data_IF_863295677708
#
_entry.id   IF_863295677708
#
_cell.length_a   1.000
_cell.length_b   1.000
_cell.length_c   1.000
_cell.angle_alpha   90.00
_cell.angle_beta   90.00
_cell.angle_gamma   90.00
#
_symmetry.space_group_name_H-M   'P 1'
#
loop_
_entity.id
_entity.type
_entity.pdbx_description
1 polymer ?
#
# COMPACT_ATOMS: atom_id res chain seq x y z
N UNK A 1 -2.60 28.69 30.10
CA UNK A 1 -2.29 27.38 29.91
C UNK A 1 -2.93 26.36 29.24
N UNK A 2 -2.99 26.14 28.04
CA UNK A 2 -4.11 25.64 27.05
C UNK A 2 -3.30 24.24 26.63
N UNK A 3 -3.87 23.34 27.27
CA UNK A 3 -4.41 21.82 26.77
C UNK A 3 -4.65 21.46 25.60
N UNK A 4 -4.00 21.03 25.08
CA UNK A 4 -3.80 20.74 23.55
C UNK A 4 -4.11 19.30 23.24
N UNK A 5 -5.33 19.34 23.50
CA UNK A 5 -5.64 17.12 23.29
C UNK A 5 -5.69 16.88 21.84
N UNK A 6 -4.67 15.97 21.67
CA UNK A 6 -4.23 15.60 20.51
C UNK A 6 -5.23 14.41 20.06
N UNK A 7 -6.27 14.70 19.71
CA UNK A 7 -7.24 13.91 19.02
C UNK A 7 -6.94 12.97 17.81
N UNK A 8 -6.67 11.24 18.39
CA UNK A 8 -6.25 10.35 17.25
C UNK A 8 -7.50 10.28 16.52
N UNK A 9 -7.56 10.79 15.27
CA UNK A 9 -8.46 10.42 14.23
C UNK A 9 -8.04 8.89 13.58
N UNK A 10 -8.89 8.07 14.40
CA UNK A 10 -9.20 6.77 14.08
C UNK A 10 -10.03 6.66 12.42
N UNK A 11 -9.38 7.12 11.51
CA UNK A 11 -9.91 6.87 10.17
C UNK A 11 -9.99 5.52 9.97
N UNK A 12 -11.18 4.84 9.95
CA UNK A 12 -11.52 3.23 9.76
C UNK A 12 -11.29 3.58 7.99
N UNK A 13 -10.50 2.72 7.82
CA UNK A 13 -10.64 2.62 5.93
C UNK A 13 -11.60 1.72 5.72
N UNK A 14 -12.53 2.49 4.79
CA UNK A 14 -13.92 2.01 4.11
C UNK A 14 -13.46 1.59 2.78
N UNK A 15 -13.79 0.13 2.48
CA UNK A 15 -13.51 -0.24 0.64
C UNK A 15 -14.46 0.44 -0.43
N UNK A 16 -15.29 1.80 0.09
CA UNK A 16 -15.98 2.12 -0.67
C UNK A 16 -15.59 3.26 -1.65
N UNK A 17 -14.21 3.69 -1.39
CA UNK A 17 -13.69 4.77 -2.65
C UNK A 17 -12.91 3.84 -3.58
N UNK A 18 -12.98 2.74 -3.77
CA UNK A 18 -12.27 1.82 -4.77
C UNK A 18 -12.43 2.10 -6.40
N UNK A 19 -11.62 2.94 -6.75
CA UNK A 19 -11.37 3.17 -8.20
C UNK A 19 -12.45 2.86 -9.25
N UNK A 20 -13.43 3.39 -9.74
CA UNK A 20 -14.21 2.38 -11.02
C UNK A 20 -13.61 2.58 -12.33
N UNK A 21 -12.62 1.59 -12.19
CA UNK A 21 -12.39 1.42 -14.17
C UNK A 21 -12.03 -0.42 -13.83
N UNK A 22 -12.78 -0.87 -15.12
CA UNK A 22 -12.92 -1.91 -15.90
C UNK A 22 -11.62 -2.56 -16.22
N UNK A 23 -10.97 -3.59 -15.46
CA UNK A 23 -10.07 -4.64 -15.57
C UNK A 23 -9.27 -4.44 -14.15
N UNK A 24 -9.09 -3.92 -13.47
CA UNK A 24 -8.33 -3.43 -12.39
C UNK A 24 -9.27 -4.59 -11.06
N UNK A 25 -8.29 -5.19 -10.01
CA UNK A 25 -8.68 -6.07 -9.24
C UNK A 25 -8.89 -4.61 -8.17
N UNK A 26 -9.45 -5.04 -7.02
CA UNK A 26 -9.58 -4.30 -5.74
C UNK A 26 -8.84 -4.33 -5.35
N UNK A 27 -7.71 -5.43 -4.56
CA UNK A 27 -6.45 -5.34 -4.72
C UNK A 27 -5.55 -4.08 -5.52
N UNK A 28 -5.42 -3.68 -6.61
CA UNK A 28 -4.70 -3.22 -7.16
C UNK A 28 -5.16 -1.81 -7.55
N UNK A 29 -6.52 -1.56 -7.11
CA UNK A 29 -6.97 -0.59 -6.96
C UNK A 29 -6.88 0.16 -6.01
N UNK A 30 -6.67 -0.26 -4.43
CA UNK A 30 -6.26 -0.28 -3.29
C UNK A 30 -4.74 0.15 -3.32
N UNK A 31 -4.07 -0.54 -4.03
CA UNK A 31 -2.49 -0.04 -4.43
C UNK A 31 -2.29 1.05 -4.75
N UNK A 32 -2.42 1.17 -5.69
CA UNK A 32 -2.29 2.31 -6.50
C UNK A 32 -3.52 3.74 -5.75
N UNK A 33 -4.34 3.90 -5.05
CA UNK A 33 -5.10 4.78 -4.01
C UNK A 33 -3.85 4.90 -2.82
N UNK A 34 -3.13 4.08 -2.33
CA UNK A 34 -2.27 4.32 -1.47
C UNK A 34 -0.81 4.82 -1.87
N UNK A 35 -0.52 4.58 -3.08
CA UNK A 35 0.41 5.32 -3.98
C UNK A 35 0.42 6.77 -3.82
N UNK A 36 -1.15 6.85 -4.65
CA UNK A 36 -1.09 8.61 -5.03
C UNK A 36 -1.70 9.11 -3.60
N UNK A 37 -1.81 8.29 -2.53
CA UNK A 37 -1.80 9.75 -1.26
C UNK A 37 -0.57 9.81 -0.75
N UNK A 38 0.51 9.54 -1.17
CA UNK A 38 1.69 9.87 -0.66
C UNK A 38 2.72 11.26 -1.49
N UNK A 39 3.49 11.37 -1.31
CA UNK A 39 4.32 12.83 -1.63
C UNK A 39 4.55 12.58 -3.01
N UNK A 40 4.27 13.42 -4.22
CA UNK A 40 4.53 13.18 -5.57
C UNK A 40 5.63 12.69 -6.14
N UNK A 41 7.08 13.57 -5.14
CA UNK A 41 8.45 12.97 -5.48
C UNK A 41 9.19 12.30 -5.39
N UNK A 42 9.03 11.66 -4.51
CA UNK A 42 9.61 10.99 -3.70
C UNK A 42 9.32 9.72 -3.24
N UNK A 43 7.30 9.34 -3.12
CA UNK A 43 6.30 8.55 -2.34
C UNK A 43 6.81 6.79 -3.03
N UNK A 44 7.93 6.14 -2.18
CA UNK A 44 8.04 4.97 -2.65
C UNK A 44 7.25 3.80 -1.76
N UNK A 45 6.23 2.94 -2.54
CA UNK A 45 5.00 1.90 -1.84
C UNK A 45 5.83 1.07 -1.86
N UNK A 46 6.17 0.47 -0.28
CA UNK A 46 7.26 -0.64 -0.15
C UNK A 46 5.51 -1.97 0.01
N UNK A 47 5.91 -2.89 0.19
CA UNK A 47 5.22 -4.57 0.43
C UNK A 47 5.39 -4.50 1.91
N UNK A 48 6.08 -3.90 2.65
CA UNK A 48 5.21 -3.25 4.08
C UNK A 48 4.58 -2.95 4.69
N UNK A 49 4.36 -1.28 3.80
CA UNK A 49 3.18 -0.77 3.84
C UNK A 49 2.22 -0.84 3.43
N UNK A 50 2.09 -1.38 2.20
CA UNK A 50 0.64 -2.41 1.85
C UNK A 50 0.30 -3.12 2.59
N UNK A 51 1.07 -3.87 3.25
CA UNK A 51 0.40 -4.95 4.37
C UNK A 51 0.24 -3.98 5.51
N UNK A 52 0.74 -3.46 5.99
CA UNK A 52 0.12 -2.49 7.27
C UNK A 52 -1.25 -1.66 6.55
N UNK A 53 -1.01 -1.24 5.61
CA UNK A 53 -2.30 -0.08 5.41
C UNK A 53 -3.29 -0.64 4.50
N UNK A 54 -3.18 -2.24 4.34
CA UNK A 54 -4.14 -2.91 3.56
C UNK A 54 -5.00 -3.81 4.54
N UNK A 55 -4.19 -4.53 5.27
CA UNK A 55 -4.08 -5.41 6.20
C UNK A 55 -4.03 -5.55 7.78
N UNK A 56 -4.37 -4.50 7.66
CA UNK A 56 -3.27 -3.98 9.47
C UNK A 56 -2.80 -4.78 9.98
N UNK A 57 -1.96 -5.17 9.80
CA UNK A 57 -0.72 -6.89 10.35
C UNK A 57 0.07 -5.39 10.84
N UNK A 58 0.36 -5.17 11.94
CA UNK A 58 1.33 -4.81 12.79
C UNK A 58 2.40 -5.58 13.43
N UNK A 59 3.92 -4.64 12.19
CA UNK A 59 4.76 -5.06 12.49
C UNK A 59 5.32 -5.62 13.76
N UNK A 60 6.10 -7.03 14.17
CA UNK A 60 6.24 -7.49 15.76
C UNK A 60 7.44 -6.83 16.39
N UNK A 61 8.24 -5.74 15.27
CA UNK A 61 9.41 -4.86 15.82
C UNK A 61 9.17 -3.12 15.50
N UNK A 62 9.42 -2.13 15.98
CA UNK A 62 10.11 -1.03 15.82
C UNK A 62 10.91 -1.16 14.48
N UNK A 63 10.66 -0.02 13.52
CA UNK A 63 11.51 0.02 11.90
C UNK A 63 13.33 -0.41 12.77
N UNK A 64 13.83 -0.99 13.00
CA UNK A 64 15.90 -1.64 13.00
C UNK A 64 15.44 -1.04 10.81
N UNK A 65 16.72 0.00 10.78
CA UNK A 65 17.30 -0.09 9.55
C UNK A 65 17.08 -0.85 8.90
N UNK A 66 17.58 -2.06 9.11
CA UNK A 66 18.29 -2.97 8.80
C UNK A 66 17.10 -4.07 8.10
N UNK A 67 16.16 -3.93 7.23
CA UNK A 67 15.47 -4.97 5.69
C UNK A 67 14.69 -6.24 6.19
N UNK A 68 14.10 -5.81 8.05
CA UNK A 68 13.27 -7.48 7.89
C UNK A 68 12.39 -7.15 7.93
N UNK A 69 11.04 -7.68 6.89
CA UNK A 69 9.10 -7.76 6.96
C UNK A 69 9.18 -8.39 8.58
N UNK A 70 9.85 -7.42 9.53
CA UNK A 70 9.19 -8.29 10.70
C UNK A 70 7.67 -8.22 11.15
N UNK A 71 7.09 -8.85 10.74
CA UNK A 71 5.62 -8.83 10.55
C UNK A 71 5.60 -10.68 11.69
N UNK A 72 4.88 -10.58 12.74
CA UNK A 72 4.55 -11.70 13.68
C UNK A 72 3.69 -12.83 12.68
N UNK A 73 4.29 -13.29 11.82
CA UNK A 73 3.65 -14.72 10.93
C UNK A 73 2.58 -15.79 11.85
N UNK A 74 3.53 -16.06 12.69
CA UNK A 74 2.29 -16.66 13.62
C UNK A 74 1.34 -16.45 14.18
N UNK A 75 1.27 -14.92 15.03
CA UNK A 75 0.06 -14.03 14.86
C UNK A 75 -1.14 -14.07 13.88
N UNK A 76 -0.09 -13.90 12.66
CA UNK A 76 -1.30 -13.94 11.28
C UNK A 76 -1.77 -14.97 10.95
N UNK A 77 -1.10 -16.22 10.88
CA UNK A 77 -1.36 -17.60 10.71
C UNK A 77 -0.42 -17.52 8.86
N UNK A 78 0.57 -18.51 8.60
CA UNK A 78 1.34 -18.83 7.85
C UNK A 78 0.43 -19.07 6.95
N UNK A 79 -0.24 -19.78 6.89
CA UNK A 79 -1.16 -19.42 5.56
C UNK A 79 -1.81 -18.55 5.18
N UNK A 80 -2.23 -17.84 6.00
CA UNK A 80 -2.88 -16.48 5.09
C UNK A 80 -1.48 -15.24 4.63
N UNK A 81 -0.51 -15.56 5.80
CA UNK A 81 0.62 -14.70 5.49
C UNK A 81 0.83 -14.86 3.88
N UNK A 82 1.66 -16.04 3.62
CA UNK A 82 2.18 -16.37 2.58
C UNK A 82 0.94 -15.93 1.03
N UNK A 83 -0.43 -16.53 1.70
CA UNK A 83 -2.05 -16.17 0.25
C UNK A 83 -1.61 -14.59 -0.07
N UNK A 84 -1.49 -13.46 1.30
CA UNK A 84 -1.63 -12.06 0.79
C UNK A 84 -0.41 -11.77 0.37
N UNK A 85 0.87 -12.50 0.65
CA UNK A 85 2.03 -12.12 0.16
C UNK A 85 2.18 -12.21 -1.48
N UNK A 86 1.87 -13.30 -1.52
CA UNK A 86 1.62 -13.99 -3.27
C UNK A 86 0.61 -12.94 -4.13
N UNK A 87 -0.87 -12.38 -3.34
CA UNK A 87 -1.69 -11.74 -3.90
C UNK A 87 -0.84 -10.39 -4.05
N UNK A 88 -0.48 -9.58 -3.15
CA UNK A 88 0.01 -8.42 -3.21
C UNK A 88 1.31 -8.15 -4.60
N UNK A 89 2.08 -9.23 -3.86
CA UNK A 89 3.38 -9.17 -5.55
C UNK A 89 2.90 -9.81 -6.42
N UNK A 90 1.73 -10.23 -7.33
CA UNK A 90 0.72 -10.06 -8.34
C UNK A 90 0.36 -9.11 -8.53
N UNK A 91 -0.23 -8.63 -7.56
CA UNK A 91 -0.66 -7.22 -7.60
C UNK A 91 -0.05 -6.09 -8.26
N UNK A 92 0.96 -6.11 -7.96
CA UNK A 92 2.22 -5.09 -8.21
C UNK A 92 2.98 -5.49 -9.70
N UNK A 93 3.14 -6.62 -9.58
CA UNK A 93 3.83 -7.42 -11.45
C UNK A 93 2.70 -7.21 -12.23
N UNK A 94 1.39 -7.34 -12.25
CA UNK A 94 0.29 -6.47 -12.92
C UNK A 94 0.77 -5.09 -12.97
N UNK A 95 0.70 -4.00 -11.94
CA UNK A 95 0.47 -3.06 -12.46
C UNK A 95 1.50 -2.46 -13.30
N UNK A 96 2.81 -2.79 -12.73
CA UNK A 96 3.98 -2.97 -13.57
C UNK A 96 3.83 -3.06 -14.54
N UNK A 97 3.68 -4.63 -15.41
CA UNK A 97 3.39 -4.89 -16.34
C UNK A 97 2.31 -3.63 -17.19
N UNK A 98 1.28 -3.51 -16.85
CA UNK A 98 0.38 -2.34 -17.06
C UNK A 98 1.16 -1.10 -17.08
N UNK A 99 2.40 -0.50 -17.03
CA UNK A 99 2.59 0.84 -17.24
C UNK A 99 2.26 1.73 -15.69
N UNK A 100 1.28 1.32 -14.89
CA UNK A 100 0.48 2.17 -14.05
C UNK A 100 1.89 2.36 -12.70
N UNK A 101 2.52 1.18 -12.50
CA UNK A 101 3.55 1.34 -11.40
C UNK A 101 5.59 1.16 -11.71
N UNK A 102 6.55 1.28 -11.58
CA UNK A 102 7.53 1.26 -11.34
C UNK A 102 8.17 0.32 -10.30
N UNK A 103 8.87 -0.85 -10.86
CA UNK A 103 10.00 -1.07 -9.49
C UNK A 103 11.25 -0.68 -9.20
N UNK A 104 11.37 -0.08 -8.42
CA UNK A 104 13.03 0.76 -8.01
C UNK A 104 13.71 -0.40 -7.18
N UNK A 105 14.72 -0.88 -7.75
CA UNK A 105 15.70 -1.95 -7.10
C UNK A 105 15.97 -1.31 -5.89
N UNK A 106 15.72 -2.41 -4.57
CA UNK A 106 16.08 -1.65 -3.22
C UNK A 106 15.31 -0.52 -2.54
N UNK A 107 14.10 -0.42 -3.21
CA UNK A 107 13.32 0.93 -3.05
C UNK A 107 11.80 0.71 -3.46
N UNK A 108 11.42 -0.46 -3.33
CA UNK A 108 9.57 -0.79 -3.29
C UNK A 108 9.32 -0.47 -5.15
N UNK A 109 8.18 -0.13 -5.14
CA UNK A 109 7.25 0.51 -6.47
C UNK A 109 6.50 2.13 -5.93
N UNK A 110 6.51 2.40 -7.33
CA UNK A 110 6.24 4.43 -7.40
C UNK A 110 5.33 4.05 -8.28
N UNK A 111 4.50 5.19 -8.58
CA UNK A 111 3.16 5.52 -9.96
C UNK A 111 4.34 6.31 -10.35
N UNK A 112 4.12 5.51 -12.09
CA UNK A 112 4.56 6.46 -13.45
C UNK A 112 3.39 7.62 -13.43
N UNK A 113 3.86 8.01 -14.41
CA UNK A 113 2.97 9.52 -14.66
C UNK A 113 1.29 8.87 -15.13
N UNK A 114 1.43 7.42 -16.26
CA UNK A 114 0.12 7.26 -16.01
C UNK A 114 -0.33 6.45 -15.01
N UNK A 115 0.18 6.26 -13.95
CA UNK A 115 -0.52 5.77 -12.67
C UNK A 115 -0.84 6.87 -11.81
N UNK A 116 0.05 7.84 -12.24
CA UNK A 116 -0.65 9.05 -11.23
C UNK A 116 -2.20 10.06 -11.98
N UNK A 117 -2.13 9.76 -13.33
CA UNK A 117 -3.07 10.37 -14.25
C UNK A 117 -4.34 9.68 -13.86
N UNK A 118 -4.45 8.11 -13.62
CA UNK A 118 -4.98 7.18 -13.32
C UNK A 118 -5.62 7.19 -11.94
N UNK A 119 -5.64 7.57 -10.99
CA UNK A 119 -5.03 7.83 -9.75
C UNK A 119 -6.29 9.27 -9.28
N UNK A 120 -5.53 10.52 -10.38
CA UNK A 120 -6.13 11.97 -10.53
C UNK A 120 -7.09 12.12 -11.24
N UNK A 121 -7.61 10.75 -12.35
CA UNK A 121 -9.20 10.75 -12.85
C UNK A 121 -9.89 10.28 -12.13
N UNK A 122 -9.90 9.64 -11.24
CA UNK A 122 -10.78 9.04 -9.98
C UNK A 122 -10.94 9.64 -8.94
N UNK A 123 -10.23 10.23 -8.36
CA UNK A 123 -10.98 11.29 -7.49
C UNK A 123 -11.37 12.68 -7.59
N UNK A 124 -11.37 12.74 -8.92
CA UNK A 124 -12.41 14.05 -9.77
C UNK A 124 -13.80 14.04 -9.93
#
# INVERSE_FOLDING_TARGET
MGNMQTKKVKEKWSPEGVLKTKGLSKLQRAILGLAGNGPRDYFQLTTREIMIKLFDWMPARTPDYSGGQSFDVRMIGRKEYRKRMVSVSRSLGRLCHRGLMKRCLGSGHWLTEAGREYVDCDNG
#
